data_IF_916982990295
#
_entry.id   IF_916982990295
#
_cell.length_a   1.000
_cell.length_b   1.000
_cell.length_c   1.000
_cell.angle_alpha   90.00
_cell.angle_beta   90.00
_cell.angle_gamma   90.00
#
_symmetry.space_group_name_H-M   'P 1'
#
loop_
_entity.id
_entity.type
_entity.pdbx_description
1 polymer ?
#
# COMPACT_ATOMS: atom_id res chain seq x y z
N UNK A 1 -11.50 12.23 -13.42
CA UNK A 1 -10.76 12.61 -11.81
C UNK A 1 -11.94 11.77 -10.57
N UNK A 2 -12.88 12.07 -10.50
CA UNK A 2 -13.60 11.67 -9.33
C UNK A 2 -13.57 10.21 -9.22
N UNK A 3 -13.83 9.56 -9.94
CA UNK A 3 -13.54 8.06 -9.69
C UNK A 3 -12.06 7.47 -9.42
N UNK A 4 -11.18 8.18 -10.02
CA UNK A 4 -10.06 7.96 -9.71
C UNK A 4 -9.48 8.14 -8.43
N UNK A 5 -9.84 9.16 -7.95
CA UNK A 5 -9.56 10.05 -6.34
C UNK A 5 -10.39 8.87 -5.40
N UNK A 6 -11.52 8.31 -6.14
CA UNK A 6 -12.52 7.77 -5.08
C UNK A 6 -11.46 5.91 -5.13
N UNK A 7 -11.37 5.85 -6.03
CA UNK A 7 -10.35 4.47 -6.00
C UNK A 7 -9.03 4.62 -5.28
N UNK A 8 -8.26 5.62 -5.29
CA UNK A 8 -7.42 5.69 -4.65
C UNK A 8 -7.53 6.19 -3.33
N UNK A 9 -8.46 6.61 -2.55
CA UNK A 9 -9.16 7.13 -1.57
C UNK A 9 -9.70 5.62 -0.70
N UNK A 10 -10.14 4.42 -1.51
CA UNK A 10 -10.27 3.20 -0.88
C UNK A 10 -9.05 2.48 -0.92
N UNK A 11 -8.32 2.56 -1.57
CA UNK A 11 -6.57 1.80 -1.60
C UNK A 11 -6.32 2.32 -1.00
N UNK A 12 -6.02 3.14 -0.83
CA UNK A 12 -4.97 3.78 0.20
C UNK A 12 -5.56 3.34 1.93
N UNK A 13 -6.67 3.69 2.09
CA UNK A 13 -7.21 3.46 3.34
C UNK A 13 -7.27 1.70 4.05
N UNK A 14 -7.73 0.95 2.63
CA UNK A 14 -7.47 -0.53 2.87
C UNK A 14 -5.92 -0.97 3.06
N UNK A 15 -4.98 -0.41 2.06
CA UNK A 15 -3.81 -0.43 2.26
C UNK A 15 -2.85 -0.43 3.88
N UNK A 16 -3.50 1.21 4.56
CA UNK A 16 -3.31 1.66 5.85
C UNK A 16 -3.64 0.52 6.61
N UNK A 17 -5.20 -0.17 6.21
CA UNK A 17 -5.84 -1.21 7.14
C UNK A 17 -5.02 -2.73 7.27
N UNK A 18 -4.57 -2.81 6.32
CA UNK A 18 -3.75 -4.24 6.18
C UNK A 18 -2.29 -3.93 6.59
N UNK A 19 -1.57 -2.65 6.16
CA UNK A 19 -0.35 -2.57 7.76
C UNK A 19 -0.83 -2.49 8.63
N UNK A 20 -1.65 -2.13 9.10
CA UNK A 20 -1.93 -2.21 10.38
C UNK A 20 -2.18 -3.47 11.07
N UNK A 21 -3.04 -4.31 10.30
CA UNK A 21 -3.15 -5.84 10.79
C UNK A 21 -1.59 -6.56 10.36
N UNK A 22 -0.86 -6.49 9.74
CA UNK A 22 -0.15 -7.27 9.53
C UNK A 22 1.30 -6.54 10.54
N UNK A 23 1.15 -5.80 11.12
CA UNK A 23 1.69 -5.73 13.15
C UNK A 23 0.89 -6.04 13.83
N UNK A 24 -0.25 -5.44 14.16
CA UNK A 24 -0.86 -5.98 15.24
C UNK A 24 -1.28 -7.33 15.51
N UNK A 25 -1.86 -8.08 14.32
CA UNK A 25 -2.12 -9.54 14.34
C UNK A 25 -1.61 -10.40 12.56
N UNK A 26 -0.41 -10.36 12.79
CA UNK A 26 0.50 -11.26 11.48
C UNK A 26 0.11 -12.44 11.63
N UNK A 27 -0.71 -13.16 12.20
CA UNK A 27 -1.06 -14.21 12.26
C UNK A 27 -2.03 -14.71 11.28
N UNK A 28 -3.21 -12.82 10.67
CA UNK A 28 -3.97 -13.04 9.91
C UNK A 28 -3.32 -12.78 8.20
N UNK A 29 -2.39 -12.38 8.33
CA UNK A 29 -1.79 -12.51 6.66
C UNK A 29 -0.67 -13.97 6.71
N UNK A 30 0.38 -14.09 7.73
CA UNK A 30 1.55 -14.94 7.65
C UNK A 30 1.03 -16.88 7.06
N UNK A 31 -0.57 -16.83 7.64
CA UNK A 31 -1.17 -17.95 7.58
C UNK A 31 -0.60 -19.11 8.65
N UNK A 32 0.41 -18.36 9.56
CA UNK A 32 0.72 -19.35 10.45
C UNK A 32 -0.02 -19.14 11.71
N UNK A 33 -0.45 -20.32 12.43
CA UNK A 33 -1.20 -20.34 13.70
C UNK A 33 -0.32 -19.99 14.89
N UNK A 34 0.52 -19.80 15.17
CA UNK A 34 1.79 -18.73 16.13
C UNK A 34 2.43 -18.16 15.47
N UNK A 35 2.60 -17.10 15.08
CA UNK A 35 3.75 -15.97 14.83
C UNK A 35 4.92 -15.88 15.71
N UNK A 36 6.01 -16.59 14.77
CA UNK A 36 6.86 -16.28 15.27
C UNK A 36 8.13 -14.76 15.22
N UNK A 37 8.78 -14.63 16.46
CA UNK A 37 9.30 -13.12 16.91
C UNK A 37 9.77 -12.79 15.60
N UNK A 38 10.06 -13.39 14.64
CA UNK A 38 10.38 -12.57 13.25
C UNK A 38 8.96 -12.13 12.05
N UNK A 39 7.93 -12.64 12.00
CA UNK A 39 7.07 -12.51 11.73
C UNK A 39 6.54 -11.19 12.47
N UNK A 40 6.40 -11.05 13.38
CA UNK A 40 6.17 -9.84 14.34
C UNK A 40 6.74 -8.85 14.40
N UNK A 41 8.36 -8.73 14.20
CA UNK A 41 9.25 -7.72 13.79
C UNK A 41 8.80 -7.58 12.23
N UNK A 42 8.58 -8.37 11.78
CA UNK A 42 8.46 -8.02 9.61
C UNK A 42 7.15 -7.29 9.83
N UNK A 43 6.28 -7.16 10.59
CA UNK A 43 4.71 -7.35 10.03
C UNK A 43 4.89 -5.56 10.71
N UNK A 44 5.64 -5.19 11.85
CA UNK A 44 6.04 -4.08 12.09
C UNK A 44 6.96 -2.99 11.38
N UNK A 45 7.64 -3.71 10.96
CA UNK A 45 8.24 -3.01 9.98
C UNK A 45 8.11 -2.59 8.57
N UNK A 46 7.23 -3.36 8.44
CA UNK A 46 5.94 -3.13 6.85
C UNK A 46 5.35 -2.23 7.46
N UNK A 47 4.38 -1.86 8.66
CA UNK A 47 3.57 -1.21 8.74
C UNK A 47 4.20 0.55 9.22
N UNK A 48 5.70 0.57 9.49
CA UNK A 48 6.21 1.38 9.82
C UNK A 48 6.32 2.54 8.58
N UNK A 49 6.38 1.75 7.33
CA UNK A 49 6.81 2.27 5.67
C UNK A 49 5.25 2.63 5.44
N UNK A 50 4.30 1.17 5.30
CA UNK A 50 3.13 1.28 4.79
C UNK A 50 1.43 2.52 5.48
N UNK A 51 2.01 2.32 6.70
CA UNK A 51 0.88 3.44 7.11
C UNK A 51 1.18 4.92 7.37
N UNK A 52 2.72 5.43 7.57
CA UNK A 52 2.63 6.91 6.54
C UNK A 52 2.76 7.56 5.13
N UNK A 53 3.19 6.09 3.91
CA UNK A 53 2.77 6.16 2.84
C UNK A 53 1.42 6.07 1.99
N UNK A 54 0.69 5.25 3.24
CA UNK A 54 -0.68 4.96 2.85
C UNK A 54 -1.52 5.91 2.82
N UNK A 55 -1.43 7.10 4.24
CA UNK A 55 -1.58 8.15 4.40
C UNK A 55 -1.39 9.72 3.65
N UNK A 56 -0.49 9.10 3.11
CA UNK A 56 0.24 10.68 2.03
C UNK A 56 -0.32 10.16 1.34
N UNK A 57 -0.55 9.03 0.39
CA UNK A 57 -1.44 8.67 -1.06
C UNK A 57 -2.80 9.09 -0.92
N UNK A 58 -3.48 9.25 0.52
CA UNK A 58 -4.73 9.25 0.66
C UNK A 58 -4.98 10.90 1.09
N UNK A 59 -3.65 11.45 1.53
CA UNK A 59 -4.06 13.22 1.44
C UNK A 59 -3.74 13.84 0.21
N UNK A 60 -2.28 13.42 -0.33
CA UNK A 60 -1.62 14.36 -1.55
C UNK A 60 -2.37 14.52 -2.69
N UNK A 61 -3.68 13.60 -2.96
CA UNK A 61 -4.04 14.41 -4.18
C UNK A 61 -5.72 15.34 -3.81
N UNK A 62 -5.55 15.34 -2.07
CA UNK A 62 -6.69 16.37 -2.37
C UNK A 62 -6.52 17.68 -1.71
N UNK A 63 -5.28 17.20 -1.06
CA UNK A 63 -4.28 18.86 -0.72
C UNK A 63 -2.91 19.12 -1.20
N UNK A 64 -2.69 18.37 -2.17
CA UNK A 64 -1.47 19.04 -3.26
C UNK A 64 -1.58 19.07 -4.33
N UNK A 65 -1.57 20.33 -5.51
CA UNK A 65 -1.72 19.94 -6.83
C UNK A 65 -0.36 19.51 -7.69
N UNK A 66 -0.33 18.85 -8.54
CA UNK A 66 1.12 19.56 -9.81
C UNK A 66 2.13 18.15 -8.59
N UNK A 67 2.95 18.43 -9.21
CA UNK A 67 4.56 17.85 -9.29
C UNK A 67 4.91 17.06 -7.27
N UNK A 68 4.71 17.71 -6.64
CA UNK A 68 4.57 17.17 -5.23
C UNK A 68 3.46 16.14 -5.15
N UNK A 69 2.28 16.25 -5.14
CA UNK A 69 1.27 15.27 -5.22
C UNK A 69 1.52 13.99 -5.73
N UNK A 70 2.10 14.63 -7.32
CA UNK A 70 2.36 13.09 -8.44
C UNK A 70 3.25 12.44 -7.17
N UNK A 71 4.34 12.94 -7.12
CA UNK A 71 5.96 12.60 -6.58
C UNK A 71 5.40 11.39 -5.47
N UNK A 72 4.32 11.76 -4.60
CA UNK A 72 4.03 11.46 -3.37
C UNK A 72 3.13 9.67 -3.84
N UNK A 73 2.39 10.08 -4.71
CA UNK A 73 1.68 8.81 -5.52
C UNK A 73 2.89 8.27 -6.37
N UNK A 74 3.59 7.92 -6.69
CA UNK A 74 4.49 7.36 -7.31
C UNK A 74 5.29 7.00 -6.11
N UNK A 75 5.73 7.21 -4.80
CA UNK A 75 6.46 6.60 -4.12
C UNK A 75 5.49 5.36 -3.58
N UNK A 76 4.34 5.79 -3.03
CA UNK A 76 3.76 4.81 -2.91
C UNK A 76 3.17 3.78 -3.84
N UNK A 77 3.31 4.09 -5.28
CA UNK A 77 3.32 2.96 -6.36
C UNK A 77 4.06 2.11 -5.91
N UNK A 78 5.21 2.60 -6.36
CA UNK A 78 6.58 1.50 -6.07
C UNK A 78 6.94 0.89 -4.66
N UNK A 79 6.32 1.29 -4.00
CA UNK A 79 6.32 0.42 -2.46
C UNK A 79 5.83 -0.52 -2.70
N UNK A 80 4.12 -0.45 -3.48
CA UNK A 80 3.09 -1.81 -4.02
C UNK A 80 3.54 -2.52 -4.76
N UNK A 81 4.29 -1.84 -6.31
CA UNK A 81 5.01 -2.53 -7.13
C UNK A 81 6.01 -3.51 -6.12
N UNK A 82 6.67 -2.91 -5.10
CA UNK A 82 7.71 -4.07 -4.94
C UNK A 82 7.10 -5.05 -3.89
N UNK A 83 6.14 -4.97 -3.10
CA UNK A 83 4.92 -5.90 -2.53
C UNK A 83 4.53 -6.29 -3.48
N UNK A 84 4.29 -6.60 -4.99
CA UNK A 84 3.96 -7.22 -6.05
C UNK A 84 4.93 -8.50 -6.04
N UNK A 85 6.27 -7.78 -6.05
CA UNK A 85 7.11 -8.80 -6.25
C UNK A 85 7.65 -9.99 -5.18
N UNK A 86 7.70 -8.96 -4.15
CA UNK A 86 7.58 -10.42 -3.07
C UNK A 86 6.41 -11.20 -2.67
N UNK A 87 5.08 -10.79 -3.25
CA UNK A 87 4.70 -11.30 -3.82
C UNK A 87 4.68 -12.73 -4.82
N UNK A 88 4.95 -12.28 -5.34
CA UNK A 88 5.85 -13.39 -6.68
C UNK A 88 6.56 -14.21 -5.92
N UNK A 89 7.65 -13.62 -5.69
CA UNK A 89 8.89 -14.37 -4.97
C UNK A 89 8.01 -15.40 -3.85
N UNK A 90 7.13 -14.87 -2.95
CA UNK A 90 6.49 -15.69 -1.81
C UNK A 90 5.36 -16.51 -2.42
N UNK A 91 4.89 -16.75 -3.16
CA UNK A 91 3.88 -17.90 -4.14
C UNK A 91 2.52 -16.77 -3.44
N UNK A 92 2.55 -15.66 -3.30
CA UNK A 92 1.23 -15.17 -2.07
C UNK A 92 0.29 -14.46 -3.33
N UNK A 93 -0.47 -15.29 -4.11
CA UNK A 93 -1.32 -14.59 -5.09
C UNK A 93 -2.37 -13.47 -4.65
N UNK A 94 -2.24 -13.21 -3.29
CA UNK A 94 -3.45 -12.26 -2.78
C UNK A 94 -2.67 -10.94 -2.70
N UNK A 95 -1.12 -10.92 -2.69
CA UNK A 95 -0.17 -9.98 -2.41
C UNK A 95 -0.38 -9.32 -3.69
N UNK A 96 0.37 -10.25 -4.73
CA UNK A 96 0.34 -9.84 -6.17
C UNK A 96 -1.09 -8.90 -6.50
N UNK A 97 -1.84 -9.56 -6.63
CA UNK A 97 -3.38 -9.23 -7.32
C UNK A 97 -3.57 -7.53 -6.53
N UNK A 98 -3.62 -7.53 -5.20
CA UNK A 98 -3.69 -6.14 -4.05
C UNK A 98 -2.71 -5.50 -4.81
N UNK A 99 -1.59 -5.82 -4.40
CA UNK A 99 -0.54 -4.89 -4.83
C UNK A 99 -0.50 -3.97 -6.00
N UNK A 100 -0.27 -5.04 -7.31
CA UNK A 100 -0.51 -4.65 -8.88
C UNK A 100 -1.64 -3.81 -8.73
N UNK A 101 -2.82 -3.98 -8.32
CA UNK A 101 -4.17 -3.22 -8.64
C UNK A 101 -4.08 -1.46 -8.23
N UNK A 102 -3.27 -1.58 -6.51
CA UNK A 102 -3.33 -0.79 -5.69
C UNK A 102 -1.68 0.14 -6.54
N UNK A 103 -0.99 -0.49 -6.89
CA UNK A 103 -0.02 0.36 -8.44
C UNK A 103 -0.53 1.21 -9.23
N UNK A 104 -1.15 0.54 -10.31
CA UNK A 104 -1.94 1.15 -11.30
C UNK A 104 -3.02 2.15 -10.74
N UNK A 105 -3.63 1.76 -9.86
CA UNK A 105 -4.69 3.15 -9.20
C UNK A 105 -3.82 4.39 -8.65
N UNK A 106 -2.91 3.97 -8.05
CA UNK A 106 -1.87 5.13 -7.83
C UNK A 106 -1.05 5.60 -8.81
N UNK A 107 -0.68 5.21 -10.02
CA UNK A 107 0.08 5.67 -11.08
C UNK A 107 -1.01 6.43 -11.75
N UNK A 108 -2.22 6.49 -12.03
CA UNK A 108 -3.53 6.48 -12.69
C UNK A 108 -3.86 7.87 -11.86
N UNK A 109 -3.50 7.87 -10.98
CA UNK A 109 -4.39 8.69 -9.75
C UNK A 109 -2.72 10.29 -10.06
N UNK A 110 -1.80 9.64 -9.73
CA UNK A 110 -0.50 10.25 -10.12
C UNK A 110 -0.33 11.20 -11.21
N UNK A 111 -0.54 10.46 -12.21
CA UNK A 111 -0.71 11.26 -14.03
C UNK A 111 -2.05 12.06 -14.44
N UNK A 112 -3.04 11.80 -13.53
CA UNK A 112 -4.11 12.65 -13.69
C UNK A 112 -3.95 14.38 -12.81
N UNK A 113 -3.11 13.74 -11.68
CA UNK A 113 -2.69 15.18 -10.63
C UNK A 113 -1.89 16.03 -11.04
N UNK A 114 -1.03 14.96 -11.57
CA UNK A 114 0.50 16.35 -12.10
C UNK A 114 0.09 17.03 -13.19
#
# INVERSE_FOLDING_TARGET
MNVLLGANTVGAVTGIAFALVGGVRPAALSESGTPTAGERFYGWMYATRGVPLGVAALVAPLAWSGPAGALTLCAAAAAQAGDAVIGVVTRKWTMIAGASLLTAIHVSTAVATA
#
